data_IF_050304593415
#
_entry.id   IF_050304593415
#
_cell.length_a   1.000
_cell.length_b   1.000
_cell.length_c   1.000
_cell.angle_alpha   90.00
_cell.angle_beta   90.00
_cell.angle_gamma   90.00
#
_symmetry.space_group_name_H-M   'P 1'
#
loop_
_entity.id
_entity.type
_entity.pdbx_description
1 polymer ?
#
# COMPACT_ATOMS: atom_id res chain seq x y z
N UNK A 1 21.81 21.95 -10.70
CA UNK A 1 20.62 20.58 -10.66
C UNK A 1 20.14 21.12 -9.71
N UNK A 2 19.08 21.56 -9.19
CA UNK A 2 18.55 21.11 -7.84
C UNK A 2 18.20 19.96 -7.54
N UNK A 3 18.64 19.10 -6.71
CA UNK A 3 18.51 18.37 -5.64
C UNK A 3 17.22 18.50 -4.78
N UNK A 4 16.44 18.24 -5.34
CA UNK A 4 14.97 18.12 -4.51
C UNK A 4 15.06 17.20 -3.27
N UNK A 5 15.03 16.96 -2.38
CA UNK A 5 14.24 16.19 -1.67
C UNK A 5 12.94 16.34 -1.37
N UNK A 6 12.09 15.11 -1.72
CA UNK A 6 11.02 15.00 -2.02
C UNK A 6 10.29 13.15 -1.18
N UNK A 7 9.30 13.02 -0.42
CA UNK A 7 8.63 12.40 0.18
C UNK A 7 8.19 11.37 -0.98
N UNK A 8 8.50 10.00 -1.21
CA UNK A 8 8.05 8.69 -1.55
C UNK A 8 7.60 7.85 -1.06
N UNK A 9 6.53 6.89 -1.29
CA UNK A 9 5.90 5.58 -1.68
C UNK A 9 6.95 4.78 -2.35
N UNK A 10 7.27 3.91 -1.31
CA UNK A 10 8.02 2.59 -2.03
C UNK A 10 6.79 1.62 -2.80
N UNK A 11 6.77 0.88 -3.82
CA UNK A 11 5.89 -0.42 -4.34
C UNK A 11 6.82 -1.20 -4.72
N UNK A 12 6.27 -1.88 -5.03
CA UNK A 12 7.06 -3.24 -5.85
C UNK A 12 7.22 -2.60 -7.63
N UNK A 13 8.19 -3.09 -8.09
CA UNK A 13 8.36 -2.61 -9.98
C UNK A 13 7.43 -3.63 -10.72
N UNK A 14 6.90 -2.82 -11.30
CA UNK A 14 5.73 -3.44 -12.84
C UNK A 14 6.55 -3.70 -13.93
N UNK A 15 7.88 -3.08 -14.03
CA UNK A 15 8.29 -2.95 -15.30
C UNK A 15 10.22 -3.18 -15.20
N UNK A 16 10.13 -3.92 -13.70
CA UNK A 16 12.01 -4.16 -14.01
C UNK A 16 12.12 -5.67 -12.51
N UNK A 17 12.67 -6.92 -12.98
CA UNK A 17 12.81 -7.74 -11.95
C UNK A 17 14.09 -7.27 -11.12
N UNK A 18 13.88 -6.91 -9.57
CA UNK A 18 14.87 -6.56 -8.81
C UNK A 18 14.95 -5.08 -8.66
N UNK A 19 13.72 -4.32 -9.20
CA UNK A 19 13.48 -3.01 -8.40
C UNK A 19 12.46 -2.65 -7.81
N UNK A 20 12.53 -1.13 -7.53
CA UNK A 20 11.57 -0.75 -6.91
C UNK A 20 10.48 0.74 -7.31
N UNK A 21 9.46 1.20 -7.35
CA UNK A 21 8.30 1.80 -7.65
C UNK A 21 8.62 3.15 -6.82
N UNK A 22 9.25 4.26 -6.98
CA UNK A 22 8.80 5.45 -6.28
C UNK A 22 7.67 5.94 -6.64
N UNK A 23 6.65 6.11 -5.39
CA UNK A 23 5.27 7.43 -5.93
C UNK A 23 5.60 8.54 -5.37
N UNK A 24 5.73 9.57 -6.03
CA UNK A 24 5.86 10.79 -5.11
C UNK A 24 4.04 11.22 -4.36
N UNK A 25 4.64 11.78 -2.92
CA UNK A 25 3.46 11.72 -2.29
C UNK A 25 3.32 13.20 -2.55
N UNK A 26 1.92 13.07 -2.87
CA UNK A 26 1.49 14.56 -2.69
C UNK A 26 1.00 15.46 -1.79
N UNK A 27 1.07 17.15 -1.40
CA UNK A 27 1.17 17.52 -0.76
C UNK A 27 -0.68 17.33 0.16
N UNK A 28 -1.41 17.10 -0.64
CA UNK A 28 -2.80 16.48 -0.34
C UNK A 28 -2.80 14.78 -0.32
N UNK A 29 -2.03 13.81 -0.02
CA UNK A 29 -2.45 12.55 -0.40
C UNK A 29 -3.82 12.01 -0.16
N UNK A 30 -4.53 12.88 0.32
CA UNK A 30 -6.29 12.42 -0.02
C UNK A 30 -6.97 12.21 -1.22
N UNK A 31 -5.84 12.75 -2.66
CA UNK A 31 -6.31 13.40 -3.41
C UNK A 31 -6.55 11.60 -4.32
N UNK A 32 -7.49 11.51 -5.27
CA UNK A 32 -7.52 10.67 -6.31
C UNK A 32 -7.34 11.31 -7.28
N UNK A 33 -6.92 12.20 -7.88
CA UNK A 33 -6.57 13.12 -8.85
C UNK A 33 -6.05 12.07 -9.91
N UNK A 34 -5.88 11.73 -11.31
CA UNK A 34 -5.31 11.53 -12.11
C UNK A 34 -3.91 11.87 -12.49
N UNK A 35 -2.71 11.41 -11.63
CA UNK A 35 -1.61 11.52 -11.57
C UNK A 35 -0.74 12.58 -10.80
N UNK A 36 -1.70 12.44 -9.41
CA UNK A 36 -1.09 13.12 -8.28
C UNK A 36 -0.20 12.29 -7.81
N UNK A 37 0.18 11.41 -8.18
CA UNK A 37 1.24 10.84 -7.64
C UNK A 37 1.96 10.37 -9.12
N UNK A 38 3.10 10.53 -9.07
CA UNK A 38 4.30 10.22 -9.99
C UNK A 38 5.06 9.18 -9.74
N UNK A 39 4.98 8.39 -10.64
CA UNK A 39 5.69 7.28 -10.57
C UNK A 39 7.01 6.99 -10.97
N UNK A 40 8.33 6.72 -10.41
CA UNK A 40 9.59 6.72 -10.93
C UNK A 40 10.05 5.43 -10.51
N UNK A 41 10.41 4.46 -11.50
CA UNK A 41 11.44 3.30 -11.42
C UNK A 41 12.45 3.53 -10.96
N UNK A 42 12.78 2.82 -9.83
CA UNK A 42 14.18 3.34 -9.31
C UNK A 42 15.06 1.72 -9.19
N UNK A 43 16.47 1.53 -9.29
CA UNK A 43 17.04 0.01 -8.87
C UNK A 43 17.29 -0.02 -7.34
N UNK A 44 17.40 -1.21 -7.04
CA UNK A 44 17.94 -1.68 -5.57
C UNK A 44 19.24 -1.33 -5.81
N UNK A 45 20.00 -0.88 -6.70
CA UNK A 45 21.68 -1.07 -7.02
C UNK A 45 22.19 0.04 -7.43
N UNK A 46 23.59 0.48 -6.98
CA UNK A 46 24.21 1.48 -8.03
C UNK A 46 23.98 2.89 -7.56
N UNK A 47 23.47 2.96 -6.15
CA UNK A 47 23.08 4.37 -6.04
C UNK A 47 24.13 4.86 -4.78
N UNK A 48 24.08 5.86 -4.45
CA UNK A 48 25.15 6.84 -3.58
C UNK A 48 24.62 6.47 -2.58
N UNK A 49 23.13 6.65 -2.16
CA UNK A 49 22.71 6.43 -0.69
C UNK A 49 22.52 5.31 -0.42
N UNK A 50 23.07 4.87 0.95
CA UNK A 50 22.90 3.56 1.77
C UNK A 50 21.51 2.93 1.59
N UNK A 51 21.38 1.71 2.19
CA UNK A 51 19.80 1.34 2.55
C UNK A 51 19.03 1.12 1.31
N UNK A 52 19.43 1.61 -0.10
CA UNK A 52 18.34 1.36 -0.84
C UNK A 52 18.08 -0.18 -1.19
N UNK A 53 18.82 -1.03 -1.25
CA UNK A 53 18.86 -2.23 -1.48
C UNK A 53 17.95 -3.12 -0.24
N UNK A 54 17.74 -2.59 0.25
CA UNK A 54 16.64 -2.59 2.26
C UNK A 54 15.56 -2.07 2.00
N UNK A 55 15.25 -1.68 0.74
CA UNK A 55 13.91 -1.02 0.45
C UNK A 55 12.43 -2.37 0.70
N UNK A 56 11.39 -1.90 1.25
CA UNK A 56 10.30 -2.97 1.51
C UNK A 56 9.40 -2.03 0.51
N UNK A 57 8.34 -2.93 -0.05
CA UNK A 57 7.38 -2.12 -0.63
C UNK A 57 6.23 -1.69 0.57
N UNK A 58 5.89 -0.59 0.64
CA UNK A 58 5.32 0.03 1.49
C UNK A 58 5.80 1.01 2.82
N UNK A 59 7.12 1.39 2.51
CA UNK A 59 7.86 2.37 2.97
C UNK A 59 7.78 3.65 2.42
N UNK A 60 7.61 4.54 3.63
CA UNK A 60 7.43 5.81 2.89
C UNK A 60 9.20 6.52 3.38
N UNK A 61 9.79 7.06 2.58
CA UNK A 61 11.20 7.53 2.35
C UNK A 61 11.00 9.49 1.72
N UNK A 62 12.39 9.69 2.58
CA UNK A 62 12.62 11.09 1.71
C UNK A 62 13.60 10.61 1.21
N UNK A 63 13.95 11.34 -0.26
CA UNK A 63 15.00 10.99 -1.09
C UNK A 63 15.03 12.04 -2.12
N UNK A 64 16.39 12.29 -2.19
CA UNK A 64 16.95 12.89 -3.30
C UNK A 64 17.06 11.96 -4.84
N UNK A 65 16.99 12.28 -6.01
CA UNK A 65 16.95 12.09 -7.05
C UNK A 65 17.79 12.84 -8.31
N UNK A 66 18.88 11.78 -8.56
CA UNK A 66 19.59 12.44 -10.06
C UNK A 66 19.73 11.85 -11.17
N UNK A 67 19.27 12.62 -12.22
CA UNK A 67 18.28 12.33 -13.09
C UNK A 67 19.21 12.39 -14.65
N UNK A 68 20.78 12.19 -14.04
CA UNK A 68 21.95 12.15 -14.79
C UNK A 68 22.12 10.63 -15.50
N UNK A 69 21.13 9.43 -15.34
CA UNK A 69 21.00 7.92 -15.68
C UNK A 69 19.29 7.74 -15.66
N UNK A 70 18.89 6.76 -16.56
CA UNK A 70 17.80 6.63 -16.67
C UNK A 70 17.67 4.94 -16.02
N UNK A 71 17.48 4.58 -15.54
CA UNK A 71 16.28 5.26 -14.40
C UNK A 71 17.56 5.85 -13.21
N UNK A 72 17.02 7.03 -12.57
CA UNK A 72 17.78 8.02 -11.80
C UNK A 72 17.74 7.00 -10.99
N UNK A 73 19.10 7.67 -9.96
CA UNK A 73 19.89 7.08 -8.66
C UNK A 73 19.38 7.91 -7.95
N UNK A 74 19.46 7.32 -6.61
CA UNK A 74 19.08 7.69 -5.26
C UNK A 74 20.10 8.69 -4.58
N UNK A 75 21.08 9.67 -4.37
CA UNK A 75 21.74 10.51 -3.80
C UNK A 75 21.41 10.32 -2.19
N UNK A 76 20.74 11.06 -2.05
CA UNK A 76 20.04 10.87 -0.40
C UNK A 76 18.75 9.64 -0.02
N UNK A 77 18.77 8.99 1.41
CA UNK A 77 17.62 8.59 1.35
C UNK A 77 17.57 8.10 3.24
N UNK A 78 15.94 8.80 3.47
CA UNK A 78 15.98 8.76 4.70
C UNK A 78 14.67 7.81 4.93
N UNK A 79 13.99 6.35 5.76
CA UNK A 79 12.74 5.84 5.95
C UNK A 79 12.12 6.86 6.74
N UNK A 80 11.35 7.43 6.24
CA UNK A 80 10.36 8.30 7.15
C UNK A 80 8.92 7.26 7.93
N UNK A 81 8.79 6.31 7.75
CA UNK A 81 8.05 4.99 8.15
C UNK A 81 8.14 3.92 7.22
N UNK A 82 8.06 3.17 8.38
CA UNK A 82 7.85 1.30 8.41
C UNK A 82 6.69 0.60 7.79
N UNK A 83 5.77 1.45 6.77
CA UNK A 83 4.95 0.93 6.82
C UNK A 83 4.98 -0.24 5.47
N UNK A 84 4.76 -1.76 5.73
CA UNK A 84 4.93 -2.74 4.93
C UNK A 84 3.53 -3.13 4.29
N UNK A 85 4.11 -3.77 3.05
CA UNK A 85 2.65 -3.93 2.25
C UNK A 85 2.92 -5.58 2.13
N UNK A 86 2.00 -6.45 2.04
CA UNK A 86 2.00 -7.54 1.85
C UNK A 86 0.59 -7.95 1.14
N UNK A 87 0.93 -8.92 -0.13
CA UNK A 87 0.37 -8.88 -1.45
C UNK A 87 -0.10 -10.60 -1.38
N UNK A 88 -1.05 -11.01 -1.35
CA UNK A 88 -1.43 -12.49 -0.80
C UNK A 88 -2.74 -12.70 -2.41
N UNK A 89 -2.34 -13.11 -3.10
CA UNK A 89 -3.45 -13.62 -4.09
C UNK A 89 -4.16 -15.27 -4.20
N UNK A 90 -5.27 -15.35 -4.79
CA UNK A 90 -5.81 -16.25 -4.71
C UNK A 90 -6.05 -17.43 -3.31
N UNK A 91 -6.35 -16.12 -2.54
CA UNK A 91 -6.75 -16.95 -0.93
C UNK A 91 -8.45 -17.18 -0.90
N UNK A 92 -8.11 -17.76 0.28
CA UNK A 92 -9.67 -18.91 0.27
C UNK A 92 -9.73 -18.07 2.03
N UNK A 93 -11.24 -18.38 2.01
CA UNK A 93 -11.18 -17.83 3.65
C UNK A 93 -11.15 -16.74 4.10
N UNK A 94 -11.91 -15.22 3.62
CA UNK A 94 -11.35 -13.96 3.72
C UNK A 94 -12.03 -14.07 5.21
N UNK A 95 -11.76 -13.53 6.14
CA UNK A 95 -12.44 -13.33 7.46
C UNK A 95 -13.47 -12.71 7.31
N UNK A 96 -14.28 -12.56 8.18
CA UNK A 96 -16.03 -12.16 8.34
C UNK A 96 -16.09 -11.07 7.96
N UNK A 97 -14.96 -9.79 8.06
CA UNK A 97 -15.08 -8.56 8.18
C UNK A 97 -15.20 -8.44 6.86
N UNK A 98 -13.76 -8.70 6.18
CA UNK A 98 -13.68 -8.58 4.38
C UNK A 98 -15.25 -8.81 3.46
N UNK A 99 -15.82 -10.41 4.24
CA UNK A 99 -16.77 -10.78 3.54
C UNK A 99 -18.36 -9.98 4.04
N UNK A 100 -18.49 -9.17 4.79
CA UNK A 100 -19.73 -8.66 5.13
C UNK A 100 -19.22 -7.00 4.22
N UNK A 101 -17.97 -6.81 4.53
CA UNK A 101 -18.12 -5.32 3.89
C UNK A 101 -18.24 -5.34 2.48
N UNK A 102 -17.71 -6.88 2.03
CA UNK A 102 -18.02 -6.79 0.46
C UNK A 102 -19.14 -7.24 -0.27
N UNK A 103 -19.96 -7.70 0.81
CA UNK A 103 -21.70 -8.47 0.64
C UNK A 103 -22.28 -6.90 0.23
N UNK A 104 -21.92 -6.09 1.71
CA UNK A 104 -22.59 -4.80 1.68
C UNK A 104 -22.53 -4.36 0.56
N UNK A 105 -21.46 -3.67 0.04
CA UNK A 105 -21.18 -3.33 -0.85
C UNK A 105 -21.60 -3.66 -2.52
N UNK A 106 -21.77 -4.78 -2.63
CA UNK A 106 -22.48 -5.95 -3.74
C UNK A 106 -24.01 -5.48 -3.60
N UNK A 107 -24.63 -5.46 -2.20
CA UNK A 107 -26.11 -5.28 -2.39
C UNK A 107 -26.35 -3.81 -2.55
N UNK A 108 -25.37 -3.01 -2.29
CA UNK A 108 -26.14 -1.40 -2.83
C UNK A 108 -25.66 -1.07 -3.78
N UNK A 109 -24.49 -1.62 -4.68
CA UNK A 109 -23.92 -1.40 -6.14
C UNK A 109 -23.12 -0.24 -5.89
N UNK A 110 -21.80 -0.34 -4.88
CA UNK A 110 -20.65 0.52 -4.88
C UNK A 110 -19.64 -0.19 -4.89
N UNK A 111 -19.20 0.32 -5.93
CA UNK A 111 -17.58 0.03 -6.12
C UNK A 111 -16.63 -0.17 -5.33
N UNK A 112 -16.37 0.36 -3.85
CA UNK A 112 -15.72 0.62 -2.80
C UNK A 112 -16.62 0.56 -1.50
N UNK A 113 -16.35 -0.20 -0.44
CA UNK A 113 -17.12 -0.24 0.82
C UNK A 113 -15.83 -0.23 1.78
N UNK A 114 -16.35 0.14 3.17
CA UNK A 114 -15.03 0.15 4.04
C UNK A 114 -16.04 -0.24 5.51
N UNK A 115 -14.96 -0.15 6.46
CA UNK A 115 -15.16 -0.01 7.78
C UNK A 115 -14.25 -0.25 8.98
N UNK A 116 -14.10 0.37 10.04
CA UNK A 116 -12.70 0.42 10.92
C UNK A 116 -13.08 -1.17 11.91
N UNK A 117 -12.09 -1.39 11.75
CA UNK A 117 -12.12 -2.59 12.99
C UNK A 117 -11.83 -2.78 14.49
N UNK A 118 -12.25 -3.36 15.59
CA UNK A 118 -12.10 -3.34 16.96
C UNK A 118 -11.35 -4.66 17.40
N UNK A 119 -10.55 -4.35 18.23
CA UNK A 119 -10.15 -5.75 18.79
C UNK A 119 -11.63 -5.45 19.79
N UNK A 120 -11.09 -6.79 20.78
CA UNK A 120 -11.93 -7.41 21.32
C UNK A 120 -12.02 -6.28 23.25
N UNK A 121 -11.25 -5.72 23.01
CA UNK A 121 -11.34 -4.34 23.89
C UNK A 121 -11.98 -3.41 23.52
N UNK A 122 -12.62 -2.83 22.07
CA UNK A 122 -13.40 -2.18 21.51
C UNK A 122 -12.31 -1.06 20.72
N UNK A 123 -11.41 -0.69 21.20
CA UNK A 123 -10.35 -0.07 20.52
C UNK A 123 -10.09 -0.52 19.06
N UNK A 124 -9.78 0.77 18.36
CA UNK A 124 -9.84 0.60 16.90
C UNK A 124 -8.48 0.03 16.55
N UNK A 125 -8.73 -1.00 15.94
CA UNK A 125 -7.39 -2.05 15.12
C UNK A 125 -6.53 -2.04 13.81
N UNK A 126 -7.89 -1.61 13.27
CA UNK A 126 -8.16 -1.84 11.55
C UNK A 126 -8.57 -0.91 10.63
N UNK A 127 -8.51 -0.64 9.27
CA UNK A 127 -9.33 -0.59 8.41
C UNK A 127 -9.42 -1.10 7.38
N UNK A 128 -10.71 -1.45 7.09
CA UNK A 128 -11.00 -2.34 5.69
C UNK A 128 -11.66 -1.93 4.50
N UNK A 129 -11.02 -2.12 3.19
CA UNK A 129 -11.65 -1.70 2.17
C UNK A 129 -11.90 -2.95 1.29
N UNK A 130 -13.04 -2.80 0.79
CA UNK A 130 -13.57 -3.81 -0.30
C UNK A 130 -14.01 -2.99 -1.45
N UNK A 131 -12.97 -3.58 -2.85
CA UNK A 131 -13.35 -2.58 -3.80
C UNK A 131 -13.97 -4.27 -4.86
N UNK A 132 -14.77 -3.81 -5.70
CA UNK A 132 -15.63 -4.47 -6.38
C UNK A 132 -14.66 -4.80 -8.11
N UNK A 133 -14.17 -6.36 -7.96
CA UNK A 133 -13.61 -6.34 -9.54
C UNK A 133 -14.62 -6.08 -10.68
N UNK A 134 -14.76 -4.98 -11.56
CA UNK A 134 -15.44 -5.65 -12.83
C UNK A 134 -14.88 -6.30 -14.06
N UNK A 135 -15.75 -7.06 -14.19
CA UNK A 135 -15.30 -8.43 -15.13
C UNK A 135 -14.81 -7.74 -16.65
N UNK A 136 -13.75 -7.95 -16.88
CA UNK A 136 -13.13 -7.10 -18.07
C UNK A 136 -12.20 -5.75 -17.62
N UNK A 137 -12.42 -5.23 -16.76
CA UNK A 137 -11.97 -4.31 -15.80
C UNK A 137 -10.41 -4.89 -15.55
N UNK A 138 -9.78 -3.39 -15.26
CA UNK A 138 -8.45 -4.05 -14.60
C UNK A 138 -8.22 -4.79 -13.58
N UNK A 139 -6.95 -5.12 -13.44
CA UNK A 139 -6.24 -6.38 -12.24
C UNK A 139 -6.04 -4.62 -10.77
N UNK A 140 -6.99 -4.93 -10.60
CA UNK A 140 -7.04 -4.22 -8.64
C UNK A 140 -5.93 -4.34 -8.77
N UNK A 141 -5.58 -5.47 -8.16
CA UNK A 141 -4.02 -6.42 -6.97
C UNK A 141 -2.66 -5.90 -7.96
N UNK A 142 -2.75 -6.09 -8.98
CA UNK A 142 -2.11 -5.86 -9.87
C UNK A 142 -1.28 -4.09 -9.54
N UNK A 143 -2.33 -3.38 -9.99
CA UNK A 143 -2.45 -2.23 -9.83
C UNK A 143 -1.99 -1.38 -8.48
N UNK A 144 -2.58 -2.38 -7.50
CA UNK A 144 -2.36 -1.79 -6.07
C UNK A 144 -0.41 -1.91 -5.74
N UNK A 145 -0.13 -3.75 -6.09
CA UNK A 145 1.14 -3.63 -5.84
C UNK A 145 1.97 -3.05 -6.29
N UNK A 146 1.78 -2.87 -8.08
CA UNK A 146 3.06 -1.76 -8.72
C UNK A 146 2.82 0.09 -8.09
N UNK A 147 1.49 0.27 -7.37
CA UNK A 147 1.79 1.60 -7.47
C UNK A 147 0.87 2.37 -8.12
N UNK A 148 0.50 1.90 -9.21
CA UNK A 148 -0.84 2.21 -10.36
C UNK A 148 -1.41 3.14 -10.01
N UNK A 149 -2.44 2.07 -8.91
CA UNK A 149 -3.36 2.78 -8.23
C UNK A 149 -2.64 2.53 -7.00
N UNK A 150 -1.97 3.98 -6.11
CA UNK A 150 -1.94 4.23 -4.73
C UNK A 150 -2.63 3.92 -3.51
N UNK A 151 -2.04 3.12 -2.83
CA UNK A 151 -2.70 2.98 -1.57
C UNK A 151 -2.84 4.14 -0.53
N UNK A 152 -1.92 5.49 -0.88
CA UNK A 152 -1.84 6.56 0.01
C UNK A 152 -3.17 6.99 0.16
N UNK A 153 -3.88 7.04 -0.59
CA UNK A 153 -5.08 7.89 -0.42
C UNK A 153 -6.22 7.23 0.51
N UNK A 154 -5.98 5.81 0.90
CA UNK A 154 -7.13 4.96 1.73
C UNK A 154 -5.86 5.44 3.28
N UNK A 155 -4.46 5.30 3.41
CA UNK A 155 -3.85 5.81 4.55
C UNK A 155 -4.12 6.45 4.95
N UNK A 156 -3.92 8.13 4.68
CA UNK A 156 -4.09 9.22 4.63
C UNK A 156 -5.73 9.22 5.43
N UNK A 157 -6.78 8.85 4.96
CA UNK A 157 -7.94 8.67 4.92
C UNK A 157 -8.20 7.99 6.48
N UNK A 158 -7.04 7.17 6.99
CA UNK A 158 -6.80 6.28 8.21
C UNK A 158 -6.13 7.15 9.25
N UNK A 159 -4.94 7.91 8.59
CA UNK A 159 -4.28 8.35 9.34
C UNK A 159 -4.85 10.22 9.96
N UNK A 160 -6.01 10.97 9.38
CA UNK A 160 -6.64 12.10 9.66
C UNK A 160 -7.50 11.85 10.82
N UNK A 161 -7.68 10.25 11.22
CA UNK A 161 -8.46 10.10 12.73
C UNK A 161 -7.23 10.47 14.04
N UNK A 162 -6.46 11.57 14.20
CA UNK A 162 -5.55 11.73 15.24
C UNK A 162 -4.36 10.46 15.18
N UNK A 163 -4.15 9.98 14.01
CA UNK A 163 -3.13 8.62 14.21
C UNK A 163 -1.32 9.38 13.64
N UNK A 164 -0.54 9.43 14.65
CA UNK A 164 0.87 9.96 14.01
C UNK A 164 1.42 9.63 13.13
N UNK A 165 0.41 8.10 12.58
CA UNK A 165 1.23 7.76 11.24
C UNK A 165 2.45 6.71 11.76
N UNK A 166 2.10 5.88 12.84
CA UNK A 166 2.74 4.94 13.13
C UNK A 166 3.22 3.50 12.10
N UNK A 167 4.41 2.77 12.58
CA UNK A 167 4.43 1.12 11.41
C UNK A 167 3.16 0.61 11.57
N UNK A 168 2.64 0.38 10.10
CA UNK A 168 1.59 -0.28 10.64
C UNK A 168 1.81 -1.67 8.80
N UNK A 169 0.89 -2.67 9.38
CA UNK A 169 0.84 -3.76 7.71
C UNK A 169 -0.51 -3.41 6.82
N UNK A 170 0.13 -3.05 5.61
CA UNK A 170 -1.36 -3.29 5.12
C UNK A 170 -1.27 -4.86 3.89
N UNK A 171 -2.82 -5.38 4.09
CA UNK A 171 -2.50 -6.42 3.67
C UNK A 171 -3.89 -6.07 2.30
N UNK A 172 -3.43 -6.75 0.97
CA UNK A 172 -4.01 -6.57 -0.27
C UNK A 172 -4.26 -8.07 -0.64
N UNK A 173 -5.17 -8.60 -1.04
CA UNK A 173 -5.96 -9.75 -0.89
C UNK A 173 -7.22 -9.93 -1.88
N UNK A 174 -6.52 -10.82 -2.51
CA UNK A 174 -7.26 -11.37 -3.94
C UNK A 174 -7.78 -12.70 -4.10
N UNK A 175 -9.51 -12.92 -3.00
CA UNK A 175 -10.04 -14.04 -3.23
C UNK A 175 -10.25 -14.65 -4.17
N UNK A 176 -10.22 -16.04 -3.95
CA UNK A 176 -10.53 -17.18 -5.39
C UNK A 176 -11.96 -16.92 -5.50
N UNK A 177 -13.22 -17.02 -4.46
CA UNK A 177 -14.50 -17.22 -4.09
C UNK A 177 -14.94 -15.68 -3.97
N UNK A 178 -14.44 -14.72 -4.60
CA UNK A 178 -15.22 -13.49 -4.71
C UNK A 178 -14.45 -12.51 -5.57
N UNK A 179 -15.39 -11.87 -6.24
CA UNK A 179 -14.75 -10.86 -7.36
C UNK A 179 -14.51 -9.31 -6.98
N UNK A 180 -13.89 -9.48 -5.42
CA UNK A 180 -13.34 -8.14 -5.19
C UNK A 180 -11.65 -8.29 -4.60
N UNK A 181 -11.29 -7.04 -4.60
CA UNK A 181 -9.72 -6.79 -3.82
C UNK A 181 -10.04 -6.57 -2.70
N UNK A 182 -9.42 -6.80 -1.43
CA UNK A 182 -9.60 -6.37 -0.34
C UNK A 182 -8.33 -5.90 0.24
N UNK A 183 -8.32 -4.42 0.88
CA UNK A 183 -7.34 -4.37 1.16
C UNK A 183 -7.63 -3.77 2.68
N UNK A 184 -6.99 -4.29 3.53
CA UNK A 184 -6.76 -4.20 5.11
C UNK A 184 -5.62 -3.59 5.90
N UNK A 185 -6.10 -2.26 6.48
CA UNK A 185 -4.82 -1.68 7.24
C UNK A 185 -4.61 -2.17 8.90
N UNK A 186 -3.50 -2.55 9.23
CA UNK A 186 -3.78 -3.15 10.60
C UNK A 186 -2.62 -1.99 11.13
N UNK A 187 -3.26 -1.26 11.97
CA UNK A 187 -2.35 0.20 12.85
C UNK A 187 -1.63 -0.04 13.59
N UNK A 188 -1.04 -1.38 13.80
CA UNK A 188 0.05 -1.45 14.63
C UNK A 188 0.66 -2.87 14.03
N UNK A 189 1.36 -2.18 13.30
CA UNK A 189 2.45 -3.89 12.69
C UNK A 189 2.74 -4.88 13.86
N UNK A 190 3.15 -4.72 14.68
CA UNK A 190 3.39 -5.59 16.08
C UNK A 190 2.32 -5.89 16.84
N UNK A 191 1.04 -5.60 16.30
CA UNK A 191 -0.28 -6.18 16.90
C UNK A 191 -0.60 -7.55 16.45
N UNK A 192 -2.16 -8.24 17.24
CA UNK A 192 -2.40 -9.17 17.31
C UNK A 192 -3.00 -8.97 15.51
N UNK A 193 -4.26 -8.32 15.40
CA UNK A 193 -4.05 -8.22 13.87
C UNK A 193 -3.16 -8.49 13.15
N UNK A 194 -2.53 -7.46 12.73
CA UNK A 194 -1.12 -7.58 11.74
C UNK A 194 -0.57 -9.35 12.03
N UNK A 195 -0.86 -9.52 12.70
CA UNK A 195 0.05 -11.63 13.34
C UNK A 195 -0.71 -12.26 12.93
N UNK A 196 -2.21 -11.61 13.45
CA UNK A 196 -3.03 -13.14 12.83
C UNK A 196 -3.39 -12.76 11.24
N UNK A 197 -3.29 -11.82 10.24
CA UNK A 197 -3.71 -11.83 9.31
C UNK A 197 -2.31 -12.43 8.53
N UNK A 198 -1.07 -11.76 8.47
CA UNK A 198 0.09 -12.84 8.59
C UNK A 198 -0.08 -14.32 8.17
N UNK A 199 -0.42 -14.82 9.52
CA UNK A 199 -0.31 -16.11 10.04
C UNK A 199 -1.42 -16.81 8.87
N UNK A 200 -2.65 -16.07 8.71
CA UNK A 200 -3.32 -16.54 7.99
C UNK A 200 -3.75 -17.10 6.18
N UNK A 201 -2.54 -15.90 6.09
CA UNK A 201 -2.69 -15.97 4.45
C UNK A 201 -0.96 -15.87 4.06
N UNK A 202 0.09 -16.80 4.90
CA UNK A 202 1.03 -17.31 4.47
C UNK A 202 1.94 -15.96 4.08
N UNK A 203 1.49 -14.87 4.59
CA UNK A 203 2.89 -13.54 3.94
C UNK A 203 3.75 -13.08 5.22
N UNK A 204 4.88 -13.41 4.95
CA UNK A 204 6.03 -12.60 6.03
C UNK A 204 6.90 -12.23 5.35
#
# INVERSE_FOLDING_TARGET
MQESTETFRVYESAHRDGGVTFASVPADPTSDDPGAYELTAVALDGHAAAGVDALEPGNVVSASLSWQTEPPTVTALEVVRETRFWFAREVTGLFEAATETWATAKRRGEGVNSRVTRNTDGEENGALYAFAEQPGGRDLFAEFRSGERPLDPLLARVDAGDRDGGPRDVFVLDPVDERCVVVYVALNRDGMLASTVRDTYDVE
#
